data_IF_560193511355
#
_entry.id   IF_560193511355
#
_cell.length_a   1.000
_cell.length_b   1.000
_cell.length_c   1.000
_cell.angle_alpha   90.00
_cell.angle_beta   90.00
_cell.angle_gamma   90.00
#
_symmetry.space_group_name_H-M   'P 1'
#
loop_
_entity.id
_entity.type
_entity.pdbx_description
1 polymer ?
#
# COMPACT_ATOMS: atom_id res chain seq x y z
N UNK A 1 -19.02 3.78 -8.34
CA UNK A 1 -17.45 2.36 -8.35
C UNK A 1 -16.72 2.61 -7.79
N UNK A 2 -15.95 1.42 -6.95
CA UNK A 2 -14.92 1.87 -6.06
C UNK A 2 -14.25 0.35 -6.65
N UNK A 3 -12.97 0.41 -6.46
CA UNK A 3 -12.39 -0.82 -6.45
C UNK A 3 -11.29 -1.16 -5.55
N UNK A 4 -11.37 -2.73 -5.14
CA UNK A 4 -10.12 -2.86 -3.72
C UNK A 4 -9.63 -4.36 -3.86
N UNK A 5 -8.25 -4.15 -3.88
CA UNK A 5 -7.49 -5.42 -4.37
C UNK A 5 -7.10 -5.80 -2.82
N UNK A 6 -6.85 -7.29 -2.74
CA UNK A 6 -6.56 -7.88 -1.05
C UNK A 6 -4.52 -7.86 -1.20
N UNK A 7 -4.80 -8.27 -0.07
CA UNK A 7 -2.76 -8.23 -0.06
C UNK A 7 -1.95 -9.32 -0.72
N UNK A 8 -2.41 -10.29 -1.33
CA UNK A 8 -1.86 -10.96 -2.52
C UNK A 8 -1.86 -10.80 -3.83
N UNK A 9 -2.58 -9.64 -3.99
CA UNK A 9 -2.73 -8.78 -5.67
C UNK A 9 -1.07 -8.75 -6.18
N UNK A 10 -0.42 -8.88 -7.12
CA UNK A 10 0.71 -8.76 -7.14
C UNK A 10 1.71 -6.92 -7.32
N UNK A 11 0.62 -6.41 -7.47
CA UNK A 11 0.89 -4.96 -7.06
C UNK A 11 1.38 -4.82 -5.46
N UNK A 12 0.07 -5.17 -4.21
CA UNK A 12 0.39 -5.23 -3.13
C UNK A 12 1.57 -6.06 -2.43
N UNK A 13 1.37 -6.87 -3.13
CA UNK A 13 3.20 -7.87 -2.30
C UNK A 13 4.36 -7.44 -3.04
N UNK A 14 4.32 -5.89 -4.60
CA UNK A 14 5.26 -5.59 -4.16
C UNK A 14 5.32 -4.07 -3.37
N UNK A 15 4.58 -3.76 -2.54
CA UNK A 15 4.29 -2.75 -1.66
C UNK A 15 4.75 -2.74 -0.01
N UNK A 16 3.93 -4.51 -0.12
CA UNK A 16 4.52 -5.11 1.14
C UNK A 16 6.37 -5.46 1.04
N UNK A 17 6.33 -5.76 -0.14
CA UNK A 17 7.88 -5.94 0.06
C UNK A 17 8.43 -4.63 0.63
N UNK A 18 8.41 -3.49 -0.70
CA UNK A 18 9.03 -2.42 -0.48
C UNK A 18 8.72 -1.69 1.13
N UNK A 19 7.53 -2.00 1.96
CA UNK A 19 7.19 -1.24 3.32
C UNK A 19 7.79 -1.94 4.42
N UNK A 20 8.36 -3.55 3.75
CA UNK A 20 9.52 -4.29 5.00
C UNK A 20 10.59 -3.95 4.95
N UNK A 21 11.09 -3.26 4.13
CA UNK A 21 12.49 -3.13 3.73
C UNK A 21 12.61 -1.23 4.43
N UNK A 22 11.67 -0.48 3.82
CA UNK A 22 11.24 0.62 5.43
C UNK A 22 11.49 -0.17 6.69
N UNK A 23 10.79 -0.63 7.35
CA UNK A 23 10.32 -1.14 8.60
C UNK A 23 11.53 -1.85 9.40
N UNK A 24 12.96 -2.58 8.03
CA UNK A 24 14.09 -3.19 8.75
C UNK A 24 14.43 -1.57 8.79
N UNK A 25 14.86 -0.87 7.89
CA UNK A 25 15.84 0.70 7.88
C UNK A 25 15.25 1.42 9.48
N UNK A 26 13.83 1.35 9.16
CA UNK A 26 13.32 1.68 10.97
C UNK A 26 13.85 1.07 12.06
N UNK A 27 14.48 -0.03 11.95
CA UNK A 27 15.29 -1.17 12.79
C UNK A 27 16.78 -0.80 12.74
N UNK A 28 17.17 -0.58 12.17
CA UNK A 28 18.71 0.22 12.04
C UNK A 28 18.40 1.47 12.32
N UNK A 29 17.88 2.14 12.32
CA UNK A 29 17.96 3.47 12.29
C UNK A 29 17.01 4.39 12.60
N UNK A 30 16.94 5.11 13.84
CA UNK A 30 15.62 6.08 14.06
C UNK A 30 15.05 6.53 12.98
N UNK A 31 15.29 7.35 12.41
CA UNK A 31 15.35 8.31 10.93
C UNK A 31 16.25 7.83 10.14
N UNK A 32 15.84 6.63 9.02
CA UNK A 32 16.40 6.58 8.00
C UNK A 32 15.96 7.37 6.74
N UNK A 33 16.92 7.31 5.99
CA UNK A 33 16.45 7.93 4.90
C UNK A 33 16.00 6.81 3.49
N UNK A 34 15.51 6.52 3.22
CA UNK A 34 15.30 5.11 2.18
C UNK A 34 13.85 5.24 1.48
N UNK A 35 14.36 4.98 -0.14
CA UNK A 35 13.30 4.59 -0.71
C UNK A 35 13.71 3.87 -1.66
N UNK A 36 12.58 2.72 -1.93
CA UNK A 36 12.24 1.53 -2.17
C UNK A 36 11.45 1.23 -3.53
N UNK A 37 11.91 1.03 -4.96
CA UNK A 37 11.06 0.51 -5.75
C UNK A 37 11.51 -0.91 -6.15
N UNK A 38 10.09 -1.67 -5.84
CA UNK A 38 10.12 -2.99 -6.37
C UNK A 38 9.25 -3.29 -8.02
N UNK A 39 10.03 -4.22 -8.63
CA UNK A 39 9.25 -4.98 -9.98
C UNK A 39 9.54 -6.33 -9.00
N UNK A 40 8.42 -7.32 -9.49
CA UNK A 40 8.10 -8.66 -9.06
C UNK A 40 6.97 -9.56 -9.98
N UNK A 41 7.39 -10.34 -10.59
CA UNK A 41 6.70 -11.24 -11.38
C UNK A 41 7.38 -12.82 -11.76
N UNK A 42 6.77 -13.52 -12.19
CA UNK A 42 7.24 -14.83 -12.81
C UNK A 42 8.49 -15.15 -12.35
N UNK A 43 8.18 -15.23 -10.79
CA UNK A 43 9.40 -15.75 -9.74
C UNK A 43 10.64 -15.03 -9.87
N UNK A 44 10.52 -14.15 -10.20
CA UNK A 44 11.77 -12.60 -10.23
C UNK A 44 11.21 -11.31 -9.55
N UNK A 45 12.27 -11.09 -8.56
CA UNK A 45 11.96 -9.90 -7.55
C UNK A 45 12.98 -8.98 -7.98
N UNK A 46 12.34 -7.55 -8.62
CA UNK A 46 13.70 -6.66 -8.58
C UNK A 46 13.12 -5.41 -7.63
N UNK A 47 14.87 -4.89 -6.85
CA UNK A 47 14.78 -4.44 -5.80
C UNK A 47 16.17 -3.14 -5.87
N UNK A 48 15.16 -1.62 -6.28
CA UNK A 48 16.17 -0.64 -6.32
C UNK A 48 16.29 -0.20 -4.99
N UNK A 49 16.45 -0.04 -4.20
CA UNK A 49 16.57 0.58 -2.37
C UNK A 49 17.89 2.08 -2.50
N UNK A 50 17.35 2.70 -2.50
CA UNK A 50 18.13 4.12 -2.44
C UNK A 50 17.73 4.25 -0.91
N UNK A 51 19.16 4.41 -0.57
CA UNK A 51 19.45 4.81 1.16
C UNK A 51 20.45 4.99 1.63
N UNK A 52 20.41 5.58 3.03
CA UNK A 52 21.67 5.94 3.43
C UNK A 52 21.62 4.82 4.41
N UNK A 53 21.10 3.49 4.71
CA UNK A 53 21.22 2.94 5.82
C UNK A 53 21.12 1.40 5.15
N UNK A 54 22.43 0.60 5.25
CA UNK A 54 22.76 -0.41 4.59
C UNK A 54 21.72 -1.43 5.94
N UNK A 55 21.56 -1.83 5.02
CA UNK A 55 20.49 -3.37 5.27
C UNK A 55 21.39 -5.17 4.65
N UNK A 56 21.28 -5.60 5.65
CA UNK A 56 21.92 -7.19 5.07
C UNK A 56 20.61 -7.68 4.08
N UNK A 57 21.56 -8.42 3.34
CA UNK A 57 20.68 -9.08 1.56
C UNK A 57 19.89 -9.79 2.18
N UNK A 58 20.72 -10.69 3.25
CA UNK A 58 19.66 -11.71 3.83
C UNK A 58 18.51 -11.52 3.95
N UNK A 59 18.32 -10.40 5.36
CA UNK A 59 16.89 -10.17 5.67
C UNK A 59 16.36 -9.61 4.65
N UNK A 60 16.60 -8.81 3.60
CA UNK A 60 15.74 -8.87 2.17
C UNK A 60 15.22 -9.43 1.77
N UNK A 61 16.36 -10.94 1.51
CA UNK A 61 15.97 -12.39 0.21
C UNK A 61 14.78 -13.07 1.58
N UNK A 62 14.78 -12.62 2.88
CA UNK A 62 13.64 -13.60 4.10
C UNK A 62 12.46 -12.65 3.95
N UNK A 63 12.54 -11.78 3.61
CA UNK A 63 11.37 -10.67 3.79
C UNK A 63 10.75 -10.73 2.59
N UNK A 64 11.29 -10.71 1.12
CA UNK A 64 10.90 -10.94 -0.10
C UNK A 64 10.35 -12.80 -0.04
N UNK A 65 11.09 -13.96 0.79
CA UNK A 65 10.44 -15.01 1.08
C UNK A 65 8.97 -15.26 1.38
N UNK A 66 9.18 -14.47 2.46
CA UNK A 66 8.10 -14.77 3.56
C UNK A 66 6.66 -14.00 3.06
N UNK A 67 6.86 -13.11 2.03
CA UNK A 67 5.62 -12.11 1.78
C UNK A 67 5.20 -12.76 0.16
N UNK A 68 6.03 -13.33 -0.23
CA UNK A 68 5.78 -14.21 -1.47
C UNK A 68 5.20 -15.51 -1.34
N UNK A 69 5.40 -16.32 -0.35
CA UNK A 69 5.46 -17.16 0.10
C UNK A 69 6.02 -18.54 -1.11
N UNK A 70 7.44 -17.61 -1.29
CA UNK A 70 7.73 -18.61 -2.96
C UNK A 70 9.39 -18.66 -2.21
N UNK A 71 9.88 -19.71 -1.98
CA UNK A 71 11.25 -19.80 -1.41
C UNK A 71 12.25 -19.86 -2.59
N UNK A 72 12.18 -20.32 -3.77
CA UNK A 72 12.02 -20.31 -5.00
C UNK A 72 12.31 -19.06 -6.23
N UNK A 73 12.11 -17.58 -5.49
CA UNK A 73 12.17 -17.01 -6.59
C UNK A 73 14.14 -16.10 -5.70
N UNK A 74 13.75 -15.77 -7.27
CA UNK A 74 15.10 -15.09 -7.42
C UNK A 74 15.04 -13.72 -6.93
N UNK A 75 15.50 -12.93 -6.30
CA UNK A 75 16.17 -11.64 -5.82
C UNK A 75 16.77 -11.26 -6.14
N UNK A 76 16.98 -9.83 -6.86
CA UNK A 76 18.04 -8.82 -7.83
C UNK A 76 17.77 -7.69 -6.69
N UNK A 77 18.50 -7.50 -5.66
CA UNK A 77 18.95 -6.60 -5.03
C UNK A 77 19.66 -5.36 -5.40
N UNK A 78 20.18 -4.38 -5.26
CA UNK A 78 20.82 -3.42 -5.42
C UNK A 78 20.49 -2.13 -4.66
N UNK A 79 21.41 -1.96 -3.43
CA UNK A 79 21.39 -0.63 -2.91
C UNK A 79 22.15 0.44 -3.29
N UNK A 80 21.77 1.49 -2.87
CA UNK A 80 22.55 2.73 -3.79
C UNK A 80 22.12 3.71 -2.86
N UNK A 81 23.52 4.99 -2.89
CA UNK A 81 23.06 6.21 -1.55
C UNK A 81 22.06 7.07 -2.57
N UNK A 82 21.58 7.26 -1.60
CA UNK A 82 20.24 8.59 -1.69
C UNK A 82 21.45 9.96 -2.45
N UNK A 83 20.82 11.03 -3.28
CA UNK A 83 21.33 12.11 -3.16
C UNK A 83 21.43 13.02 -2.35
N UNK A 84 23.48 13.61 -2.58
CA UNK A 84 23.89 14.17 -1.40
C UNK A 84 22.74 15.84 -0.60
N UNK A 85 22.63 16.35 -1.84
CA UNK A 85 22.11 17.57 -1.42
C UNK A 85 20.56 17.51 -0.67
N UNK A 86 19.90 16.38 -0.98
CA UNK A 86 18.97 16.23 0.08
C UNK A 86 19.58 15.53 1.35
N UNK A 87 20.20 14.47 1.52
CA UNK A 87 20.44 14.15 2.62
C UNK A 87 21.39 14.82 3.91
N UNK A 88 22.05 15.74 2.65
CA UNK A 88 22.78 17.62 3.75
C UNK A 88 21.88 17.93 4.35
N UNK A 89 20.90 18.63 3.30
CA UNK A 89 19.38 19.22 4.11
C UNK A 89 18.46 18.69 5.01
N UNK A 90 18.49 17.82 5.06
CA UNK A 90 17.56 16.51 5.94
C UNK A 90 18.20 16.76 6.60
N UNK A 91 19.94 16.48 7.23
CA UNK A 91 20.21 16.49 8.56
C UNK A 91 20.24 17.51 9.67
N UNK A 92 19.94 18.56 8.97
CA UNK A 92 19.90 19.89 9.70
C UNK A 92 18.70 20.00 10.72
N UNK A 93 17.35 19.73 9.49
CA UNK A 93 15.69 20.02 10.16
C UNK A 93 15.01 19.12 9.35
N UNK A 94 13.59 18.42 10.08
CA UNK A 94 12.81 18.01 8.90
C UNK A 94 12.35 18.73 7.97
N UNK A 95 12.62 18.30 6.53
CA UNK A 95 12.17 18.76 5.94
C UNK A 95 11.72 18.41 4.50
N UNK A 96 10.52 18.29 3.33
CA UNK A 96 10.20 18.30 2.90
C UNK A 96 11.26 17.97 1.51
N UNK A 97 11.31 16.57 1.40
CA UNK A 97 12.28 15.64 0.06
C UNK A 97 12.12 16.06 -1.37
N UNK A 98 10.50 16.65 -1.79
CA UNK A 98 10.13 17.30 -2.89
C UNK A 98 8.93 17.82 -3.08
N UNK A 99 8.91 18.56 -4.48
CA UNK A 99 7.45 19.18 -5.05
C UNK A 99 6.57 18.44 -4.49
N UNK A 100 5.29 18.52 -3.77
CA UNK A 100 4.09 17.65 -4.35
C UNK A 100 2.90 18.63 -4.06
N UNK A 101 1.88 17.73 -4.41
CA UNK A 101 0.62 18.52 -4.52
C UNK A 101 -0.08 16.94 -3.58
N UNK A 102 -0.85 17.30 -2.75
CA UNK A 102 -2.16 16.14 -1.98
C UNK A 102 -3.37 16.65 -1.71
N UNK A 103 -4.16 15.29 -1.29
CA UNK A 103 -5.61 15.36 -1.08
C UNK A 103 -5.95 14.46 0.21
N UNK A 104 -6.67 14.79 1.66
CA UNK A 104 -7.25 14.14 1.96
C UNK A 104 -8.81 13.97 2.15
N UNK A 105 -9.59 12.99 1.21
CA UNK A 105 -10.66 12.66 1.20
C UNK A 105 -11.11 11.38 2.32
N UNK A 106 -12.66 12.22 2.93
CA UNK A 106 -13.81 11.26 3.77
C UNK A 106 -13.59 10.11 2.95
N UNK A 107 -13.16 8.62 3.81
CA UNK A 107 -13.64 7.37 3.23
C UNK A 107 -15.26 7.53 3.04
N UNK A 108 -15.79 7.07 1.89
CA UNK A 108 -17.24 6.60 1.76
C UNK A 108 -18.12 5.63 2.85
N UNK A 109 -18.94 5.43 2.88
CA UNK A 109 -19.71 3.96 3.69
C UNK A 109 -19.26 2.90 2.59
N UNK A 110 -19.59 3.08 1.22
CA UNK A 110 -19.45 1.90 0.46
C UNK A 110 -17.67 1.85 -0.06
N UNK A 111 -16.95 2.56 0.16
CA UNK A 111 -15.59 1.98 0.06
C UNK A 111 -14.96 1.07 1.46
N UNK A 112 -15.62 1.82 2.78
CA UNK A 112 -15.60 0.96 3.95
C UNK A 112 -16.31 -1.06 3.86
N UNK A 113 -17.38 -0.57 3.58
CA UNK A 113 -17.56 -1.67 3.06
C UNK A 113 -17.43 -2.65 1.87
N UNK A 114 -16.89 -2.44 0.75
CA UNK A 114 -16.23 -2.84 -0.04
C UNK A 114 -14.46 -3.57 0.81
N UNK A 115 -14.28 -2.72 1.86
CA UNK A 115 -13.00 -3.12 1.78
C UNK A 115 -13.02 -4.58 3.04
N UNK A 116 -14.37 -4.21 3.82
CA UNK A 116 -14.57 -5.34 4.83
C UNK A 116 -14.62 -6.66 3.83
N UNK A 117 -15.87 -6.06 3.03
CA UNK A 117 -16.01 -7.36 2.02
C UNK A 117 -14.65 -8.27 1.38
N UNK A 118 -13.77 -6.84 0.91
CA UNK A 118 -12.70 -8.15 0.61
C UNK A 118 -11.68 -8.75 1.15
N UNK A 119 -11.67 -8.15 2.90
CA UNK A 119 -10.74 -8.75 3.96
C UNK A 119 -11.41 -9.62 4.58
N UNK A 120 -12.72 -9.89 4.23
CA UNK A 120 -14.06 -11.34 5.20
C UNK A 120 -13.36 -12.49 3.78
N UNK A 121 -13.56 -11.95 2.78
CA UNK A 121 -12.92 -13.10 1.54
C UNK A 121 -11.52 -13.47 1.56
N UNK A 122 -10.48 -12.22 1.87
CA UNK A 122 -9.27 -12.42 1.90
C UNK A 122 -8.83 -13.75 3.42
N UNK A 123 -9.35 -13.47 4.30
CA UNK A 123 -8.95 -14.24 5.36
C UNK A 123 -10.10 -15.67 4.74
N UNK A 124 -10.71 -15.92 4.36
CA UNK A 124 -11.33 -17.03 3.78
C UNK A 124 -10.36 -18.07 3.34
N UNK A 125 -10.08 -17.17 1.80
CA UNK A 125 -9.18 -17.18 0.99
C UNK A 125 -7.72 -16.13 0.94
N UNK A 126 -6.70 -16.50 1.50
CA UNK A 126 -5.52 -15.61 1.40
C UNK A 126 -4.55 -16.04 -0.07
N UNK A 127 -5.47 -15.54 -1.03
CA UNK A 127 -4.91 -15.74 -2.39
C UNK A 127 -5.23 -14.47 -2.82
N UNK A 128 -4.44 -14.50 -4.01
CA UNK A 128 -4.50 -12.90 -5.24
C UNK A 128 -6.14 -12.61 -5.48
N UNK A 129 -6.56 -11.43 -5.27
CA UNK A 129 -8.47 -11.13 -5.17
C UNK A 129 -8.30 -9.66 -5.72
N UNK A 130 -9.45 -8.92 -6.59
CA UNK A 130 -9.61 -8.25 -7.27
C UNK A 130 -11.52 -7.90 -6.90
N UNK A 131 -11.73 -6.68 -6.36
CA UNK A 131 -12.86 -6.51 -6.15
C UNK A 131 -13.55 -4.97 -6.62
N UNK A 132 -14.80 -5.34 -7.06
CA UNK A 132 -15.41 -3.85 -7.78
C UNK A 132 -16.67 -3.57 -6.94
N UNK A 133 -17.17 -2.79 -6.10
CA UNK A 133 -18.67 -2.33 -6.44
C UNK A 133 -19.00 -1.10 -6.91
N UNK A 134 -20.03 -1.85 -7.84
CA UNK A 134 -20.59 -0.46 -8.70
C UNK A 134 -22.52 -0.47 -8.01
N UNK A 135 -22.49 0.94 -7.34
CA UNK A 135 -23.67 1.39 -7.02
C UNK A 135 -24.94 1.65 -8.11
N UNK A 136 -24.31 2.24 -9.42
CA UNK A 136 -25.23 2.51 -10.37
C UNK A 136 -26.23 1.14 -10.88
N UNK A 137 -25.73 -0.49 -10.66
CA UNK A 137 -26.58 -1.24 -10.66
C UNK A 137 -25.93 -2.34 -9.43
N UNK A 138 -25.74 -1.76 -8.34
CA UNK A 138 -26.17 -2.81 -7.46
C UNK A 138 -25.20 -3.79 -7.41
N UNK A 139 -24.02 -4.07 -8.08
CA UNK A 139 -23.66 -5.03 -8.81
C UNK A 139 -21.47 -5.43 -7.53
N UNK A 140 -21.38 -6.69 -7.07
CA UNK A 140 -20.55 -6.68 -6.57
C UNK A 140 -20.00 -7.79 -7.28
N UNK A 141 -18.62 -7.31 -8.06
CA UNK A 141 -17.83 -8.08 -8.82
C UNK A 141 -16.68 -8.84 -7.93
N UNK A 142 -16.47 -10.12 -8.31
CA UNK A 142 -15.52 -10.75 -6.98
C UNK A 142 -14.44 -11.75 -8.35
N UNK A 143 -13.29 -11.32 -8.07
CA UNK A 143 -12.20 -12.12 -9.18
C UNK A 143 -11.27 -11.86 -7.92
N UNK A 144 -11.28 -13.80 -7.49
CA UNK A 144 -10.47 -14.29 -6.87
C UNK A 144 -9.86 -15.67 -6.98
N UNK A 145 -8.59 -15.69 -6.83
CA UNK A 145 -7.63 -16.84 -7.08
C UNK A 145 -8.34 -18.05 -6.45
N UNK A 146 -8.65 -19.30 -7.23
CA UNK A 146 -9.50 -20.17 -6.38
C UNK A 146 -8.69 -21.91 -6.63
N UNK A 147 -8.01 -21.54 -7.83
CA UNK A 147 -6.86 -22.95 -8.06
C UNK A 147 -5.69 -22.65 -7.26
N UNK A 148 -5.30 -23.69 -6.08
CA UNK A 148 -4.03 -23.50 -5.34
C UNK A 148 -3.48 -25.38 -5.64
N UNK A 149 -2.48 -25.46 -5.35
CA UNK A 149 -1.18 -26.74 -5.86
C UNK A 149 -2.03 -27.97 -5.58
N UNK A 150 -3.08 -28.31 -6.52
CA UNK A 150 -4.44 -29.10 -6.36
C UNK A 150 -5.83 -29.45 -5.97
N UNK A 151 -5.72 -28.19 -5.38
CA UNK A 151 -7.38 -28.32 -4.69
C UNK A 151 -7.93 -27.56 -5.55
N UNK A 152 -9.35 -27.30 -5.81
CA UNK A 152 -10.14 -26.99 -6.23
C UNK A 152 -11.04 -26.48 -5.22
N UNK A 153 -10.72 -24.91 -4.24
CA UNK A 153 -11.85 -25.05 -3.27
C UNK A 153 -13.31 -24.32 -3.49
N UNK A 154 -13.93 -25.08 -4.38
CA UNK A 154 -14.98 -24.50 -5.16
C UNK A 154 -16.37 -24.39 -4.68
N UNK A 155 -16.99 -25.07 -3.79
CA UNK A 155 -18.03 -25.53 -3.63
C UNK A 155 -18.61 -24.66 -2.47
N UNK A 156 -18.11 -25.08 -1.36
CA UNK A 156 -18.22 -24.75 0.02
C UNK A 156 -18.03 -22.76 0.50
N UNK A 157 -16.87 -22.82 0.13
CA UNK A 157 -16.42 -20.99 -0.25
C UNK A 157 -17.58 -20.49 -1.23
N UNK A 158 -17.98 -20.80 -2.13
CA UNK A 158 -19.02 -19.74 -3.16
C UNK A 158 -20.21 -19.90 -2.24
N UNK A 159 -20.91 -21.20 -1.89
CA UNK A 159 -21.88 -21.07 -0.98
C UNK A 159 -21.41 -20.52 0.30
N UNK A 160 -20.84 -20.18 0.84
CA UNK A 160 -20.76 -19.24 2.22
C UNK A 160 -21.04 -17.76 2.04
N UNK A 161 -19.88 -17.68 1.16
CA UNK A 161 -19.65 -15.99 0.22
C UNK A 161 -21.27 -15.35 -0.51
N UNK A 162 -21.68 -16.52 -1.27
CA UNK A 162 -22.97 -16.09 -1.43
C UNK A 162 -24.44 -16.07 -0.54
N UNK A 163 -24.37 -17.01 0.31
CA UNK A 163 -24.78 -16.54 1.56
C UNK A 163 -25.35 -15.39 2.26
N UNK A 164 -23.46 -14.68 2.20
CA UNK A 164 -23.12 -13.43 3.32
C UNK A 164 -23.78 -12.43 2.50
N UNK A 165 -23.54 -12.03 0.91
CA UNK A 165 -23.91 -10.97 0.35
C UNK A 165 -25.14 -11.07 -0.61
N UNK A 166 -25.67 -11.30 -0.19
CA UNK A 166 -27.60 -11.80 -0.53
C UNK A 166 -27.79 -10.29 -1.36
N UNK A 167 -27.41 -9.09 -0.80
CA UNK A 167 -27.91 -7.83 -1.54
C UNK A 167 -27.13 -7.45 -2.32
N UNK A 168 -25.96 -7.67 -2.76
CA UNK A 168 -26.00 -7.39 -4.29
C UNK A 168 -26.41 -8.43 -5.77
N UNK A 169 -26.30 -7.91 -6.66
CA UNK A 169 -26.09 -8.23 -8.01
C UNK A 169 -24.64 -9.13 -7.89
N UNK A 170 -24.40 -10.63 -7.75
CA UNK A 170 -23.20 -10.93 -7.84
C UNK A 170 -22.57 -11.04 -9.24
N UNK A 171 -21.21 -11.19 -9.45
CA UNK A 171 -19.91 -11.65 -10.48
C UNK A 171 -19.29 -12.06 -10.19
N UNK A 172 -19.15 -13.21 -9.66
CA UNK A 172 -17.98 -13.79 -9.55
C UNK A 172 -16.98 -14.88 -10.38
N UNK A 173 -15.60 -14.81 -10.67
CA UNK A 173 -14.99 -15.25 -11.44
C UNK A 173 -15.77 -15.85 -12.87
N UNK A 174 -16.07 -14.73 -13.40
CA UNK A 174 -16.58 -14.93 -14.68
C UNK A 174 -16.24 -15.52 -15.78
N UNK A 175 -14.99 -15.81 -15.58
CA UNK A 175 -14.05 -16.97 -16.73
C UNK A 175 -13.60 -17.77 -15.98
N UNK A 176 -14.22 -18.27 -15.23
CA UNK A 176 -14.42 -19.82 -14.26
C UNK A 176 -12.67 -19.44 -12.95
N UNK A 177 -12.46 -20.91 -12.99
CA UNK A 177 -11.47 -20.96 -12.03
C UNK A 177 -10.02 -20.43 -12.35
N UNK A 178 -9.65 -19.69 -11.95
CA UNK A 178 -8.18 -19.47 -12.71
C UNK A 178 -7.22 -19.29 -11.33
N UNK A 179 -5.65 -19.27 -11.81
CA UNK A 179 -4.69 -18.99 -10.74
C UNK A 179 -4.05 -18.13 -11.09
N UNK A 180 -4.34 -17.14 -9.68
CA UNK A 180 -3.49 -15.38 -9.58
C UNK A 180 -1.95 -15.48 -9.10
N UNK A 181 -1.12 -14.39 -8.84
CA UNK A 181 -0.47 -14.15 -8.10
C UNK A 181 1.04 -13.92 -8.91
N UNK A 182 2.11 -13.36 -7.95
CA UNK A 182 3.12 -12.97 -8.68
C UNK A 182 3.44 -14.50 -9.10
N UNK A 183 3.23 -15.44 -9.49
CA UNK A 183 3.91 -16.65 -10.23
C UNK A 183 3.43 -16.49 -11.67
N UNK A 184 1.92 -15.78 -12.03
CA UNK A 184 1.47 -15.71 -13.44
C UNK A 184 1.22 -14.25 -13.76
N UNK A 185 1.69 -13.29 -12.83
CA UNK A 185 1.23 -11.81 -13.23
C UNK A 185 2.43 -11.46 -12.39
N UNK A 186 2.58 -9.75 -12.89
CA UNK A 186 3.40 -9.15 -12.41
C UNK A 186 2.43 -7.69 -11.41
N UNK A 187 3.57 -7.42 -10.48
CA UNK A 187 3.09 -5.96 -9.69
C UNK A 187 4.33 -5.40 -9.32
N UNK A 188 4.26 -4.29 -9.31
CA UNK A 188 4.93 -3.16 -9.17
C UNK A 188 4.34 -2.36 -7.72
N UNK A 189 5.83 -1.11 -6.90
CA UNK A 189 4.99 -0.44 -6.04
C UNK A 189 4.26 0.69 -6.48
N UNK A 190 3.68 1.17 -5.78
CA UNK A 190 2.76 2.20 -6.13
C UNK A 190 1.24 2.17 -7.26
N UNK A 191 0.99 0.75 -7.60
CA UNK A 191 0.28 0.86 -8.68
C UNK A 191 -1.29 0.85 -8.49
N UNK A 192 -1.60 0.65 -7.17
CA UNK A 192 -2.66 0.42 -6.77
C UNK A 192 -3.34 1.44 -5.48
N UNK A 193 -2.90 2.06 -5.77
CA UNK A 193 -3.19 4.12 -5.27
C UNK A 193 -4.89 4.47 -5.22
N UNK A 194 -5.12 3.98 -6.24
CA UNK A 194 -6.83 3.69 -5.92
C UNK A 194 -7.73 3.03 -5.33
N UNK A 195 -6.97 1.65 -5.12
CA UNK A 195 -7.40 0.80 -3.97
C UNK A 195 -7.22 1.21 -2.45
N UNK A 196 -5.77 2.33 -2.29
CA UNK A 196 -5.25 2.44 -1.02
C UNK A 196 -5.97 3.70 -0.51
N UNK A 197 -5.81 4.27 -1.33
CA UNK A 197 -6.23 5.95 -0.80
C UNK A 197 -7.95 6.23 -1.69
N UNK A 198 -8.52 6.00 -2.46
CA UNK A 198 -9.95 6.01 -2.84
C UNK A 198 -9.43 7.51 -3.86
N UNK A 199 -10.44 8.51 -3.96
CA UNK A 199 -10.08 9.75 -4.38
C UNK A 199 -9.32 10.61 -4.42
N UNK A 200 -8.67 10.18 -2.95
CA UNK A 200 -7.30 11.15 -2.49
C UNK A 200 -5.93 11.18 -3.33
N UNK A 201 -6.11 9.88 -4.42
CA UNK A 201 -5.02 9.86 -5.29
C UNK A 201 -4.00 11.06 -5.97
N UNK A 202 -3.47 11.17 -5.90
CA UNK A 202 -2.45 12.34 -6.38
C UNK A 202 -1.17 11.99 -7.00
N UNK A 203 0.05 13.03 -7.59
CA UNK A 203 1.31 12.50 -8.11
C UNK A 203 1.88 11.51 -7.25
N UNK A 204 1.78 11.73 -6.22
CA UNK A 204 2.90 10.80 -5.30
C UNK A 204 2.73 9.63 -4.62
N UNK A 205 3.22 8.63 -4.54
CA UNK A 205 2.86 7.05 -3.55
C UNK A 205 2.67 7.28 -2.17
N UNK A 206 2.56 5.82 -1.92
CA UNK A 206 2.11 6.03 -0.24
C UNK A 206 3.20 4.82 0.30
N UNK A 207 4.02 3.99 -0.68
CA UNK A 207 4.57 2.82 0.03
C UNK A 207 6.20 3.01 -0.26
N UNK A 208 7.06 2.36 0.28
CA UNK A 208 8.26 2.08 -0.28
C UNK A 208 9.37 3.38 0.20
N UNK A 209 8.56 4.45 1.20
CA UNK A 209 9.07 5.63 1.34
C UNK A 209 9.32 5.23 3.19
N UNK A 210 10.35 6.03 3.41
CA UNK A 210 10.36 6.62 5.19
C UNK A 210 9.50 7.79 5.40
N UNK A 211 9.19 8.43 6.22
CA UNK A 211 8.51 9.49 6.99
C UNK A 211 9.23 10.83 6.29
N UNK A 212 10.28 11.15 6.19
CA UNK A 212 10.81 12.37 6.11
C UNK A 212 10.21 12.63 4.22
N UNK A 213 9.60 11.60 3.21
CA UNK A 213 9.37 11.77 2.44
C UNK A 213 7.52 12.30 2.21
N UNK A 214 7.06 13.40 1.71
CA UNK A 214 6.20 13.81 1.68
C UNK A 214 5.22 13.58 1.26
N UNK A 215 5.42 12.26 0.25
CA UNK A 215 4.32 11.36 -0.04
C UNK A 215 3.54 10.58 1.01
N UNK A 216 4.66 10.38 1.75
CA UNK A 216 4.05 9.37 3.28
C UNK A 216 3.47 9.70 4.14
N UNK A 217 4.17 10.49 4.32
CA UNK A 217 3.91 11.16 5.48
C UNK A 217 2.66 12.66 5.58
N UNK A 218 2.35 13.19 4.43
CA UNK A 218 1.36 14.20 3.77
C UNK A 218 0.72 13.53 3.85
N UNK A 219 0.36 12.59 3.22
CA UNK A 219 -1.02 11.40 2.46
C UNK A 219 -1.60 10.90 3.57
N UNK A 220 -0.99 10.54 4.65
CA UNK A 220 -1.37 9.69 6.20
C UNK A 220 -1.74 10.90 6.77
N UNK A 221 -1.28 11.87 7.12
CA UNK A 221 -2.25 13.14 7.58
C UNK A 221 -2.73 13.94 6.86
N UNK A 222 -3.23 13.79 5.87
CA UNK A 222 -5.06 14.38 5.59
C UNK A 222 -5.31 13.32 5.36
N UNK A 223 -5.48 11.80 4.89
CA UNK A 223 -6.26 11.23 5.40
C UNK A 223 -6.83 11.14 6.77
N UNK A 224 -6.58 11.38 7.67
CA UNK A 224 -6.80 11.02 9.02
C UNK A 224 -7.50 11.99 9.11
N UNK A 225 -6.88 14.00 9.22
CA UNK A 225 -7.98 14.87 9.09
C UNK A 225 -8.81 15.04 8.11
N UNK A 226 -8.89 14.35 6.94
CA UNK A 226 -10.15 14.17 6.73
C UNK A 226 -11.04 13.39 7.07
N UNK A 227 -10.91 12.44 7.64
CA UNK A 227 -12.07 11.57 8.83
C UNK A 227 -12.31 12.37 9.50
N UNK A 228 -11.43 13.08 10.45
CA UNK A 228 -11.78 13.94 11.06
C UNK A 228 -12.83 14.71 11.23
N UNK A 229 -12.89 15.68 9.95
CA UNK A 229 -12.98 16.90 9.94
C UNK A 229 -14.80 15.89 8.95
N UNK A 230 -14.61 15.29 8.54
CA UNK A 230 -15.71 14.68 7.51
C UNK A 230 -15.89 15.76 5.99
N UNK A 231 -14.47 15.97 6.00
CA UNK A 231 -14.32 16.75 4.63
C UNK A 231 -13.61 16.88 3.83
N UNK A 232 -13.04 17.12 2.39
CA UNK A 232 -11.96 17.07 1.78
C UNK A 232 -10.64 18.19 2.17
N UNK A 233 -9.56 18.01 1.91
CA UNK A 233 -8.43 19.11 2.50
C UNK A 233 -7.71 18.66 0.85
N UNK A 234 -6.89 19.92 0.97
CA UNK A 234 -5.90 20.33 -0.07
C UNK A 234 -4.88 20.71 0.49
N UNK A 235 -3.46 19.85 0.13
CA UNK A 235 -2.62 20.37 0.48
C UNK A 235 -0.85 20.15 -0.94
N UNK A 236 -0.15 21.38 -0.19
CA UNK A 236 1.51 21.82 -0.91
C UNK A 236 2.43 21.63 -0.23
N UNK A 237 3.54 21.34 -1.12
CA UNK A 237 4.47 21.41 -0.28
C UNK A 237 5.99 21.67 -1.51
N UNK A 238 7.29 22.09 -1.08
CA UNK A 238 7.84 22.39 -2.15
C UNK A 238 9.07 21.91 -1.21
N UNK A 239 9.78 21.47 -1.90
CA UNK A 239 11.65 20.69 -1.69
C UNK A 239 12.47 21.36 -0.49
N UNK A 240 12.61 21.18 0.34
CA UNK A 240 13.76 22.14 1.08
C UNK A 240 12.79 22.63 2.41
N UNK A 241 11.26 22.78 2.38
CA UNK A 241 10.85 23.11 3.38
C UNK A 241 10.14 22.46 4.21
N UNK A 242 9.97 23.39 5.70
CA UNK A 242 9.36 22.94 6.86
C UNK A 242 8.11 23.35 7.15
N UNK A 243 7.43 23.52 5.74
CA UNK A 243 6.14 23.92 5.91
C UNK A 243 5.26 23.35 5.03
N UNK A 244 3.97 22.70 5.38
CA UNK A 244 3.17 22.22 4.38
C UNK A 244 1.74 23.07 3.88
N UNK A 245 1.61 23.61 3.57
CA UNK A 245 0.12 24.24 3.48
C UNK A 245 -1.44 23.43 2.90
N UNK A 246 -1.71 23.68 3.97
CA UNK A 246 -3.39 22.55 4.17
C UNK A 246 -4.63 23.73 3.91
N UNK A 247 -5.14 23.94 3.07
CA UNK A 247 -6.05 24.44 2.26
C UNK A 247 -5.65 26.00 2.96
N UNK A 248 -4.57 26.25 1.94
CA UNK A 248 -3.96 27.76 2.47
C UNK A 248 -3.36 27.78 3.99
N UNK A 249 -3.43 27.67 4.56
CA UNK A 249 -3.12 27.69 5.81
C UNK A 249 -1.56 26.80 6.51
N UNK A 250 -0.43 27.46 7.03
CA UNK A 250 1.09 26.76 6.94
C UNK A 250 1.09 25.74 8.22
N UNK A 251 1.04 24.67 7.33
CA UNK A 251 1.51 23.42 9.22
C UNK A 251 3.02 22.82 9.07
N UNK A 252 3.50 23.27 10.24
CA UNK A 252 4.98 22.57 10.61
C UNK A 252 4.98 20.36 10.26
N UNK A 253 5.86 20.63 9.12
CA UNK A 253 6.34 19.52 8.60
C UNK A 253 6.97 18.40 9.69
N UNK A 254 6.99 18.98 10.49
CA UNK A 254 7.80 17.99 11.77
C UNK A 254 6.48 17.48 12.84
N UNK A 255 5.70 18.25 13.02
CA UNK A 255 4.12 17.35 13.52
C UNK A 255 3.58 16.81 12.49
N UNK A 256 3.66 16.91 11.19
CA UNK A 256 3.08 16.20 10.41
C UNK A 256 3.72 14.55 10.15
N UNK A 257 5.15 14.58 10.37
CA UNK A 257 6.16 13.54 10.47
C UNK A 257 5.56 12.49 11.61
N UNK A 258 5.07 13.36 12.41
CA UNK A 258 5.44 12.91 13.66
C UNK A 258 4.06 11.93 13.91
N UNK A 259 2.82 12.46 13.36
CA UNK A 259 1.66 12.29 13.64
C UNK A 259 1.47 11.04 12.46
N UNK A 260 2.15 10.80 11.36
CA UNK A 260 2.12 10.04 11.14
C UNK A 260 2.93 8.97 10.99
N UNK A 261 3.52 8.93 12.30
CA UNK A 261 4.96 8.04 12.81
C UNK A 261 4.25 7.13 13.44
N UNK A 262 2.79 8.35 14.35
CA UNK A 262 2.26 7.44 15.65
C UNK A 262 1.04 6.62 14.62
N UNK A 263 0.63 6.98 13.44
CA UNK A 263 -0.54 6.50 12.63
C UNK A 263 -0.18 4.81 12.03
N UNK A 264 1.50 4.95 11.42
CA UNK A 264 2.01 3.77 11.18
C UNK A 264 2.39 2.93 12.37
N UNK A 265 3.42 3.29 13.78
CA UNK A 265 2.97 2.28 14.61
C UNK A 265 1.88 1.54 15.15
N UNK A 266 1.17 2.50 15.16
CA UNK A 266 -0.31 1.94 15.41
C UNK A 266 -0.95 0.97 14.83
N UNK A 267 -0.80 0.92 13.32
CA UNK A 267 -1.23 -0.20 12.36
C UNK A 267 -0.36 -1.22 12.17
N UNK A 268 0.82 -0.93 12.96
CA UNK A 268 1.91 -2.44 13.11
C UNK A 268 3.04 -2.16 11.70
N UNK A 269 3.20 -1.20 11.23
CA UNK A 269 4.31 -0.64 10.58
C UNK A 269 4.01 -0.70 9.06
N UNK A 270 5.18 -0.34 8.19
CA UNK A 270 4.92 -0.18 6.69
C UNK A 270 4.58 -1.16 5.78
N UNK A 271 4.93 -2.39 6.37
CA UNK A 271 4.54 -3.73 5.78
C UNK A 271 2.88 -3.36 5.99
N UNK A 272 2.39 -3.29 6.77
CA UNK A 272 1.14 -3.57 7.71
C UNK A 272 0.04 -2.15 6.87
N UNK A 273 0.80 -1.10 6.75
CA UNK A 273 0.16 -0.24 6.07
C UNK A 273 -0.33 -0.71 4.42
N UNK A 274 0.97 -1.07 3.78
CA UNK A 274 0.48 -2.10 2.69
C UNK A 274 -0.33 -3.11 1.95
N UNK A 275 -0.57 -3.40 3.12
CA UNK A 275 -1.79 -4.45 3.03
C UNK A 275 -2.72 -4.07 2.50
N UNK A 276 -3.31 -2.92 2.82
CA UNK A 276 -4.63 -2.16 2.36
C UNK A 276 -4.51 -0.98 2.38
N UNK A 277 -3.26 -0.17 2.35
CA UNK A 277 -3.65 1.02 1.98
C UNK A 277 -3.96 1.69 3.24
N UNK A 278 -4.55 3.34 2.88
CA UNK A 278 -5.13 3.98 4.12
C UNK A 278 -6.46 3.56 4.40
N UNK A 279 -7.45 2.88 3.60
CA UNK A 279 -8.44 2.18 3.92
C UNK A 279 -8.43 0.86 4.43
N UNK A 280 -8.46 0.29 5.36
CA UNK A 280 -8.61 -0.95 6.06
C UNK A 280 -9.85 -1.59 6.08
N UNK A 281 -9.72 -2.86 6.44
CA UNK A 281 -11.32 -3.71 6.66
C UNK A 281 -11.85 -3.31 7.80
#
# INVERSE_FOLDING_TARGET
MYEKVNPQHPDKIADRIAGALVDLAYKEREKPHVAVEVLIGHKTCHIINETDTLLDERDVIEAVKRITRNGDIVVDYKSVPQDNYLNEAQKKKVVCGDNGIFRGVPTTPEQRELTRIAGAIYDMMPTDGKYILDLDTNSLIICQSNIGDGDTHETEYYDELYRWLTHYKKVVNPIGNWYGGTDVDTGATNRKLGSDMGDAVTGGGLHGKDLSKADVAVNIYLHMKAQDYGRGLSAYCHIGSDVVYIDGTPHDYGKIVEAAREYVNDIGGFEKLAEWGLIHP
#
